data_IF_575860544072
#
_entry.id   IF_575860544072
#
_cell.length_a   1.000
_cell.length_b   1.000
_cell.length_c   1.000
_cell.angle_alpha   90.00
_cell.angle_beta   90.00
_cell.angle_gamma   90.00
#
_symmetry.space_group_name_H-M   'P 1'
#
loop_
_entity.id
_entity.type
_entity.pdbx_description
1 polymer ?
#
# COMPACT_ATOMS: atom_id res chain seq x y z
N UNK A 1 -33.46 -46.88 -31.61
CA UNK A 1 -32.22 -46.65 -32.10
C UNK A 1 -31.48 -45.04 -32.25
N UNK A 2 -32.23 -44.31 -33.05
CA UNK A 2 -32.20 -43.43 -34.06
C UNK A 2 -32.82 -42.22 -33.19
N UNK A 3 -33.94 -42.72 -32.84
CA UNK A 3 -34.50 -41.61 -31.64
C UNK A 3 -33.52 -41.31 -30.58
N UNK A 4 -32.91 -42.39 -29.93
CA UNK A 4 -31.90 -42.32 -28.89
C UNK A 4 -30.87 -41.86 -28.77
N UNK A 5 -30.09 -41.98 -30.06
CA UNK A 5 -29.11 -40.99 -30.68
C UNK A 5 -29.28 -39.61 -30.71
N UNK A 6 -30.59 -39.37 -31.60
CA UNK A 6 -31.14 -37.77 -31.90
C UNK A 6 -30.93 -36.91 -30.23
N UNK A 7 -31.74 -37.81 -29.12
CA UNK A 7 -31.94 -37.35 -27.96
C UNK A 7 -30.69 -36.88 -27.25
N UNK A 8 -29.66 -37.72 -27.11
CA UNK A 8 -28.53 -37.65 -26.50
C UNK A 8 -27.59 -36.64 -27.07
N UNK A 9 -28.05 -36.15 -28.56
CA UNK A 9 -26.90 -35.05 -29.22
C UNK A 9 -27.84 -34.10 -28.85
N UNK A 10 -29.17 -33.81 -29.45
CA UNK A 10 -29.98 -32.80 -28.36
C UNK A 10 -29.39 -32.21 -27.36
N UNK A 11 -29.40 -33.00 -26.33
CA UNK A 11 -29.15 -32.81 -24.49
C UNK A 11 -26.91 -32.10 -25.06
N UNK A 12 -26.37 -33.11 -26.01
CA UNK A 12 -24.74 -32.28 -26.06
C UNK A 12 -24.85 -31.23 -26.03
N UNK A 13 -26.00 -30.61 -27.46
CA UNK A 13 -25.72 -29.31 -27.92
C UNK A 13 -26.30 -28.10 -27.40
N UNK A 14 -27.06 -28.31 -26.21
CA UNK A 14 -27.61 -27.53 -25.31
C UNK A 14 -26.47 -27.64 -24.27
N UNK A 15 -25.97 -28.14 -24.09
CA UNK A 15 -24.82 -28.39 -22.90
C UNK A 15 -23.19 -27.65 -23.63
N UNK A 16 -23.04 -27.69 -24.85
CA UNK A 16 -22.03 -27.53 -25.22
C UNK A 16 -22.28 -25.20 -25.80
N UNK A 17 -23.70 -25.25 -25.86
CA UNK A 17 -24.34 -24.00 -26.01
C UNK A 17 -23.99 -23.09 -24.92
N UNK A 18 -25.05 -23.49 -23.57
CA UNK A 18 -24.70 -23.76 -22.08
C UNK A 18 -23.27 -22.89 -21.99
N UNK A 19 -22.26 -23.74 -21.73
CA UNK A 19 -21.35 -23.88 -21.82
C UNK A 19 -20.28 -22.66 -22.75
N UNK A 20 -20.99 -22.41 -23.73
CA UNK A 20 -20.22 -21.25 -24.75
C UNK A 20 -20.68 -20.24 -24.14
N UNK A 21 -22.06 -20.02 -23.76
CA UNK A 21 -22.69 -18.72 -23.41
C UNK A 21 -22.15 -18.22 -21.67
N UNK A 22 -21.43 -19.38 -20.93
CA UNK A 22 -20.93 -19.12 -19.45
C UNK A 22 -19.57 -18.50 -20.37
N UNK A 23 -18.45 -19.46 -20.90
CA UNK A 23 -17.15 -18.53 -21.71
C UNK A 23 -17.53 -17.12 -21.82
N UNK A 24 -18.57 -16.28 -22.77
CA UNK A 24 -18.45 -15.60 -23.35
C UNK A 24 -19.15 -14.74 -22.01
N UNK A 25 -19.71 -14.72 -20.78
CA UNK A 25 -20.05 -14.01 -20.21
C UNK A 25 -19.11 -13.86 -18.94
N UNK A 26 -18.24 -14.82 -18.90
CA UNK A 26 -16.96 -14.99 -18.14
C UNK A 26 -16.07 -13.46 -19.01
N UNK A 27 -15.85 -13.76 -20.18
CA UNK A 27 -14.75 -12.98 -20.99
C UNK A 27 -14.99 -11.56 -20.52
N UNK A 28 -16.42 -11.40 -20.71
CA UNK A 28 -16.96 -9.85 -20.40
C UNK A 28 -16.90 -9.64 -19.53
N UNK A 29 -17.10 -10.73 -18.44
CA UNK A 29 -16.52 -10.15 -17.05
C UNK A 29 -15.06 -9.38 -16.86
N UNK A 30 -14.28 -10.13 -17.12
CA UNK A 30 -12.85 -10.17 -17.49
C UNK A 30 -12.76 -8.81 -18.38
N UNK A 31 -13.43 -8.38 -19.39
CA UNK A 31 -13.22 -7.43 -20.04
C UNK A 31 -13.62 -6.01 -19.28
N UNK A 32 -14.86 -6.24 -18.53
CA UNK A 32 -14.91 -5.48 -17.87
C UNK A 32 -14.28 -4.79 -16.75
N UNK A 33 -13.53 -5.47 -15.72
CA UNK A 33 -12.56 -5.79 -14.95
C UNK A 33 -10.86 -4.94 -15.42
N UNK A 34 -11.11 -5.31 -16.32
CA UNK A 34 -9.84 -4.90 -17.59
C UNK A 34 -9.57 -3.70 -17.76
N UNK A 35 -11.02 -3.02 -17.79
CA UNK A 35 -11.75 -1.38 -18.14
C UNK A 35 -11.82 -0.99 -16.65
N UNK A 36 -11.97 -1.23 -15.51
CA UNK A 36 -12.12 -0.89 -14.52
C UNK A 36 -10.62 -0.74 -13.69
N UNK A 37 -10.14 -1.90 -13.74
CA UNK A 37 -8.26 -1.50 -13.58
C UNK A 37 -8.00 -0.40 -14.07
N UNK A 38 -7.98 -0.36 -15.69
CA UNK A 38 -7.05 0.43 -15.90
C UNK A 38 -8.00 1.97 -15.90
N UNK A 39 -9.26 1.97 -15.72
CA UNK A 39 -9.39 3.60 -15.52
C UNK A 39 -8.84 3.85 -13.93
N UNK A 40 -9.05 3.12 -12.81
CA UNK A 40 -7.40 3.12 -11.68
C UNK A 40 -5.94 4.38 -12.28
N UNK A 41 -5.69 3.59 -12.77
CA UNK A 41 -4.14 4.19 -13.41
C UNK A 41 -4.07 5.67 -13.44
N UNK A 42 -5.13 6.30 -14.46
CA UNK A 42 -5.14 7.85 -14.41
C UNK A 42 -4.95 8.64 -13.05
N UNK A 43 -5.85 8.25 -11.85
CA UNK A 43 -6.10 8.93 -11.00
C UNK A 43 -4.61 8.95 -9.91
N UNK A 44 -4.49 7.49 -9.58
CA UNK A 44 -3.25 7.13 -9.43
C UNK A 44 -1.66 7.84 -9.73
N UNK A 45 -1.70 8.25 -11.19
CA UNK A 45 -0.56 8.74 -11.37
C UNK A 45 -0.46 10.33 -11.18
N UNK A 46 -2.03 11.22 -11.56
CA UNK A 46 -2.52 11.91 -10.60
C UNK A 46 -1.86 12.76 -9.49
N UNK A 47 -2.19 11.30 -8.64
CA UNK A 47 -1.62 11.17 -7.02
C UNK A 47 0.00 11.42 -7.08
N UNK A 48 0.17 10.59 -7.76
CA UNK A 48 2.06 10.58 -7.51
C UNK A 48 2.40 11.70 -8.25
N UNK A 49 1.80 12.45 -9.36
CA UNK A 49 2.23 13.75 -9.65
C UNK A 49 1.98 15.07 -8.71
N UNK A 50 0.97 14.73 -8.01
CA UNK A 50 0.75 15.62 -6.82
C UNK A 50 1.88 15.28 -5.75
N UNK A 51 1.97 14.04 -5.03
CA UNK A 51 3.12 14.19 -4.52
C UNK A 51 4.73 14.38 -5.05
N UNK A 52 4.67 14.19 -5.67
CA UNK A 52 6.00 15.39 -6.47
C UNK A 52 5.79 16.01 -6.16
N UNK A 53 5.00 17.28 -7.16
CA UNK A 53 5.19 18.59 -6.80
C UNK A 53 4.85 18.97 -5.24
N UNK A 54 4.20 18.16 -4.13
CA UNK A 54 4.33 18.34 -2.72
C UNK A 54 5.90 18.31 -2.07
N UNK A 55 6.71 17.18 -2.41
CA UNK A 55 8.21 16.93 -2.59
C UNK A 55 9.09 18.30 -3.04
N UNK A 56 8.70 18.76 -3.97
CA UNK A 56 9.71 19.65 -4.55
C UNK A 56 9.35 21.14 -3.71
N UNK A 57 8.16 21.26 -3.38
CA UNK A 57 7.64 22.30 -2.78
C UNK A 57 8.46 22.46 -1.22
N UNK A 58 8.32 21.41 -0.60
CA UNK A 58 9.15 21.13 0.96
C UNK A 58 10.39 21.20 0.50
N UNK A 59 11.60 20.92 -0.53
CA UNK A 59 12.14 21.05 -1.04
C UNK A 59 12.35 22.77 -1.10
N UNK A 60 11.79 22.90 -1.83
CA UNK A 60 11.78 24.79 -2.15
C UNK A 60 12.19 25.36 -0.33
N UNK A 61 11.08 24.99 0.09
CA UNK A 61 10.79 25.70 1.72
C UNK A 61 12.10 25.24 2.68
N UNK A 62 12.77 24.04 2.37
CA UNK A 62 13.86 23.63 3.46
C UNK A 62 15.47 24.53 2.76
N UNK A 63 15.60 24.59 1.61
CA UNK A 63 16.55 25.87 0.40
C UNK A 63 16.42 27.49 1.46
N UNK A 64 14.71 27.47 1.57
CA UNK A 64 14.55 29.11 1.95
C UNK A 64 15.00 28.98 3.59
N UNK A 65 14.55 28.00 4.01
CA UNK A 65 14.98 27.54 5.47
C UNK A 65 16.41 27.64 6.04
N UNK A 66 17.18 27.04 5.26
CA UNK A 66 18.75 27.12 4.80
C UNK A 66 19.31 28.28 4.93
N UNK A 67 18.61 29.06 3.90
CA UNK A 67 19.34 30.53 3.14
C UNK A 67 18.82 31.49 4.48
N UNK A 68 17.90 31.55 5.22
CA UNK A 68 17.63 32.32 6.51
C UNK A 68 18.63 31.92 7.40
N UNK A 69 18.63 30.65 7.80
CA UNK A 69 19.52 30.04 8.39
C UNK A 69 21.04 30.82 8.37
N UNK A 70 21.54 30.83 7.15
CA UNK A 70 23.28 31.19 6.84
C UNK A 70 23.14 32.70 6.89
N UNK A 71 21.77 33.40 6.78
CA UNK A 71 21.57 34.81 7.15
C UNK A 71 21.54 35.54 8.19
N UNK A 72 20.71 35.06 9.39
CA UNK A 72 20.82 35.09 10.99
C UNK A 72 22.66 34.27 11.14
N UNK A 73 22.91 33.50 10.80
CA UNK A 73 23.99 32.96 11.41
C UNK A 73 25.81 34.01 10.95
N UNK A 74 24.77 34.80 10.12
CA UNK A 74 26.03 36.03 9.48
C UNK A 74 25.63 37.31 10.61
N UNK A 75 24.70 37.51 10.69
CA UNK A 75 23.96 38.69 11.35
C UNK A 75 24.53 38.37 13.03
N UNK A 76 24.51 37.36 13.53
CA UNK A 76 24.95 37.17 14.60
C UNK A 76 26.71 37.10 14.90
N UNK A 77 27.20 36.50 13.70
CA UNK A 77 28.57 36.91 13.90
C UNK A 77 29.02 38.24 13.55
N UNK A 78 28.39 39.02 12.59
CA UNK A 78 28.38 40.47 13.07
C UNK A 78 28.54 41.44 14.23
N UNK A 79 27.71 40.89 14.90
CA UNK A 79 27.37 41.76 15.96
C UNK A 79 28.07 41.16 17.06
N UNK A 80 29.05 40.26 17.22
CA UNK A 80 29.90 39.22 18.09
C UNK A 80 31.57 40.75 18.43
N UNK A 81 31.89 41.03 17.45
CA UNK A 81 33.40 41.53 17.15
C UNK A 81 33.09 43.21 18.18
N UNK A 82 32.11 43.77 17.52
CA UNK A 82 31.53 45.26 18.36
C UNK A 82 30.82 44.87 20.09
N UNK A 83 30.88 43.81 20.11
CA UNK A 83 30.05 43.46 21.47
C UNK A 83 31.51 43.32 22.35
N UNK A 84 32.83 42.09 21.64
CA UNK A 84 34.26 42.28 22.63
C UNK A 84 34.74 43.71 22.39
N UNK A 85 34.84 44.41 21.42
CA UNK A 85 35.15 46.01 21.30
C UNK A 85 34.90 47.31 22.81
N UNK A 86 33.31 46.35 22.91
CA UNK A 86 32.71 47.87 23.94
C UNK A 86 32.93 46.51 25.14
N UNK A 87 33.55 45.72 25.16
CA UNK A 87 33.47 45.00 26.62
C UNK A 87 35.03 45.22 26.80
N UNK A 88 36.12 45.39 25.80
CA UNK A 88 37.69 45.89 25.69
C UNK A 88 37.66 47.05 26.57
N UNK A 89 36.93 48.12 26.14
CA UNK A 89 36.42 49.45 26.09
C UNK A 89 36.15 49.60 27.91
N UNK A 90 35.36 49.12 28.51
CA UNK A 90 34.64 48.98 29.64
C UNK A 90 36.00 48.22 30.33
N UNK A 91 36.97 47.18 29.80
CA UNK A 91 37.77 46.87 30.87
C UNK A 91 39.13 47.91 30.92
N UNK A 92 39.21 48.58 30.05
CA UNK A 92 40.38 49.48 29.36
C UNK A 92 40.11 50.50 30.55
N UNK A 93 38.96 51.22 30.54
CA UNK A 93 38.65 52.60 31.23
C UNK A 93 38.13 52.09 33.00
N UNK A 94 37.83 51.05 33.13
CA UNK A 94 37.73 50.09 34.50
C UNK A 94 39.47 50.04 35.36
N UNK A 95 40.46 49.91 34.98
CA UNK A 95 41.23 49.97 35.11
C UNK A 95 42.16 50.75 35.39
N UNK A 96 42.09 51.88 34.67
CA UNK A 96 42.57 53.02 34.95
C UNK A 96 42.28 53.49 36.11
N UNK A 97 42.57 53.86 37.46
CA UNK A 97 42.38 54.35 38.49
C UNK A 97 41.47 55.78 38.82
N UNK A 98 40.29 55.73 39.27
CA UNK A 98 39.07 56.62 38.89
C UNK A 98 40.11 57.94 39.42
N UNK A 99 39.49 59.00 38.97
CA UNK A 99 40.30 60.32 39.46
C UNK A 99 40.00 60.70 41.18
N UNK A 100 40.89 60.90 41.66
CA UNK A 100 40.72 61.32 43.33
C UNK A 100 39.64 61.80 43.32
N UNK A 101 38.68 61.86 44.24
CA UNK A 101 38.06 63.07 45.10
C UNK A 101 38.93 63.93 45.57
N UNK A 102 38.70 65.35 44.83
CA UNK A 102 39.50 66.41 45.67
C UNK A 102 39.18 66.41 46.86
N UNK A 103 39.87 66.57 47.97
CA UNK A 103 39.81 66.75 49.52
C UNK A 103 39.02 67.65 50.00
N UNK A 104 38.41 68.40 48.62
CA UNK A 104 37.99 70.05 49.24
C UNK A 104 35.89 70.19 49.07
N UNK A 105 35.58 69.29 48.91
CA UNK A 105 34.26 69.31 49.08
C UNK A 105 33.48 69.84 47.68
N UNK A 106 34.29 69.79 46.39
CA UNK A 106 33.82 70.14 45.29
C UNK A 106 33.35 69.28 44.78
N UNK A 107 32.58 69.05 43.45
CA UNK A 107 32.69 68.11 42.75
C UNK A 107 33.52 67.98 41.86
N UNK A 108 34.71 66.89 41.55
CA UNK A 108 35.82 66.37 41.31
C UNK A 108 35.05 66.17 39.64
N UNK A 109 35.58 67.48 38.56
CA UNK A 109 34.66 67.11 37.20
C UNK A 109 35.56 66.32 36.52
N UNK A 110 36.46 65.91 36.82
CA UNK A 110 37.15 64.58 36.26
C UNK A 110 36.04 63.26 36.19
N UNK A 111 36.19 63.17 37.87
CA UNK A 111 35.56 61.85 38.48
C UNK A 111 33.88 61.87 37.75
N UNK A 112 33.00 63.21 37.68
CA UNK A 112 31.63 63.19 37.10
C UNK A 112 32.11 62.45 35.47
N UNK A 113 32.80 63.12 34.56
CA UNK A 113 33.49 62.97 33.36
C UNK A 113 33.46 61.35 33.07
N UNK A 114 34.32 60.95 33.80
CA UNK A 114 34.87 59.14 33.98
C UNK A 114 33.44 58.20 34.32
N UNK A 115 32.67 59.02 35.55
CA UNK A 115 31.38 58.37 35.50
C UNK A 115 30.46 58.03 34.47
N UNK A 116 30.33 59.25 34.44
CA UNK A 116 29.85 59.47 32.51
C UNK A 116 29.68 58.34 31.31
N UNK A 117 31.24 59.13 31.51
CA UNK A 117 31.71 57.73 30.03
C UNK A 117 31.25 55.87 30.52
N UNK A 118 31.81 55.65 31.86
CA UNK A 118 31.49 54.67 32.14
C UNK A 118 30.02 54.16 32.08
N UNK A 119 29.24 54.64 32.11
CA UNK A 119 27.53 54.64 32.72
C UNK A 119 27.14 54.30 31.08
N UNK A 120 27.99 55.53 29.86
CA UNK A 120 27.31 55.02 28.68
C UNK A 120 27.90 53.83 27.71
N UNK A 121 29.40 53.24 28.65
CA UNK A 121 29.66 52.20 27.91
C UNK A 121 28.95 51.13 28.51
N UNK A 122 28.49 50.79 29.72
CA UNK A 122 27.48 49.79 30.01
C UNK A 122 26.45 49.82 29.67
N UNK A 123 25.80 50.97 28.99
CA UNK A 123 24.69 50.88 28.25
C UNK A 123 24.72 50.77 26.97
N UNK A 124 25.42 51.21 26.57
CA UNK A 124 26.63 50.61 25.00
C UNK A 124 26.27 49.13 25.06
N UNK A 125 27.17 48.42 25.94
CA UNK A 125 27.34 46.95 26.06
C UNK A 125 26.43 46.17 26.37
N UNK A 126 25.16 46.75 27.54
CA UNK A 126 23.70 45.97 27.03
C UNK A 126 22.89 46.36 26.31
N UNK A 127 23.07 47.05 25.65
CA UNK A 127 22.61 46.96 24.23
C UNK A 127 22.56 46.25 22.93
N UNK A 128 24.28 45.64 22.93
CA UNK A 128 24.74 44.82 22.27
C UNK A 128 24.49 43.73 22.58
N UNK A 129 24.42 43.24 24.10
CA UNK A 129 23.73 42.02 24.68
C UNK A 129 22.36 41.64 24.16
N UNK A 130 21.36 42.52 24.58
CA UNK A 130 20.07 42.20 23.79
C UNK A 130 19.76 42.06 22.66
N UNK A 131 20.85 43.16 21.68
CA UNK A 131 20.90 42.31 19.95
C UNK A 131 21.69 41.17 19.81
N UNK A 132 22.57 40.53 21.14
CA UNK A 132 22.79 39.39 20.50
C UNK A 132 21.72 38.28 21.04
N UNK A 133 20.78 38.12 21.78
CA UNK A 133 20.17 37.61 22.11
C UNK A 133 18.71 37.38 21.43
N UNK A 134 18.47 38.68 20.88
CA UNK A 134 17.62 38.87 19.57
C UNK A 134 18.04 37.83 18.62
N UNK A 135 19.38 38.07 18.20
CA UNK A 135 19.88 37.08 17.10
C UNK A 135 20.05 36.05 17.32
N UNK A 136 20.06 35.33 18.61
CA UNK A 136 20.14 33.73 19.06
C UNK A 136 19.17 33.53 19.00
N UNK A 137 17.82 34.21 19.31
CA UNK A 137 16.93 33.66 19.31
C UNK A 137 15.92 33.32 17.74
N UNK A 138 16.37 34.24 17.26
CA UNK A 138 16.05 34.11 15.66
C UNK A 138 16.87 32.87 15.35
N UNK A 139 18.16 32.76 15.64
CA UNK A 139 18.62 31.60 14.90
C UNK A 139 17.87 30.44 15.40
N UNK A 140 17.76 30.07 16.99
CA UNK A 140 17.49 29.09 17.31
C UNK A 140 15.48 29.19 16.60
N UNK A 141 14.98 30.17 16.12
CA UNK A 141 13.53 29.81 15.23
C UNK A 141 13.73 29.55 13.98
N UNK A 142 15.27 29.78 13.49
CA UNK A 142 15.36 29.33 11.72
C UNK A 142 16.16 27.85 11.74
N UNK A 143 16.43 27.32 13.09
CA UNK A 143 16.79 26.11 13.26
C UNK A 143 15.29 25.50 12.82
N UNK A 144 14.28 25.58 14.07
CA UNK A 144 13.21 24.86 14.26
C UNK A 144 12.63 24.72 12.78
N UNK A 145 12.50 25.71 12.08
CA UNK A 145 11.65 25.72 10.80
C UNK A 145 12.35 25.09 9.95
N UNK A 146 13.71 24.63 9.73
CA UNK A 146 14.49 24.14 8.89
C UNK A 146 14.06 22.63 9.45
N UNK A 147 14.25 22.31 10.44
CA UNK A 147 14.29 20.61 11.01
C UNK A 147 12.31 20.62 10.63
N UNK A 148 11.53 21.49 10.68
CA UNK A 148 10.23 21.23 10.65
C UNK A 148 9.98 21.00 8.92
N UNK A 149 10.85 21.39 7.99
CA UNK A 149 10.34 21.40 6.78
C UNK A 149 11.19 20.04 6.32
N UNK A 150 12.65 19.90 6.90
CA UNK A 150 13.50 18.60 6.74
C UNK A 150 12.70 17.57 7.12
N UNK A 151 11.58 17.58 7.86
CA UNK A 151 10.42 16.11 8.54
C UNK A 151 9.39 16.40 7.35
N UNK A 152 9.16 17.79 6.70
CA UNK A 152 7.76 17.78 5.93
C UNK A 152 8.50 16.49 4.65
N UNK A 153 10.01 17.14 4.03
CA UNK A 153 10.27 16.96 3.13
C UNK A 153 10.56 15.44 2.91
N UNK A 154 10.70 14.85 4.49
CA UNK A 154 10.83 13.06 4.51
C UNK A 154 9.41 12.35 4.12
N UNK A 155 8.29 13.15 4.99
CA UNK A 155 6.99 12.44 4.51
C UNK A 155 6.38 12.49 3.56
N UNK A 156 6.77 13.59 2.60
CA UNK A 156 6.80 13.78 1.15
C UNK A 156 7.40 12.28 0.20
N UNK A 157 8.52 12.52 0.74
CA UNK A 157 9.28 11.42 0.15
C UNK A 157 8.68 10.02 0.11
N UNK A 158 8.15 9.48 1.23
CA UNK A 158 7.46 8.67 1.63
C UNK A 158 6.31 8.54 0.93
N UNK A 159 5.63 9.56 0.73
CA UNK A 159 4.25 9.37 0.17
C UNK A 159 4.29 8.80 -1.45
N UNK A 160 5.81 9.41 -2.18
CA UNK A 160 5.85 9.14 -3.64
C UNK A 160 6.35 7.91 -3.60
N UNK A 161 6.91 7.08 -2.40
CA UNK A 161 7.74 5.92 -2.62
C UNK A 161 6.00 5.06 -2.73
N UNK A 162 5.20 5.47 -1.62
CA UNK A 162 4.28 4.42 -1.23
C UNK A 162 3.36 4.55 -2.52
N UNK A 163 3.12 6.19 -3.48
CA UNK A 163 2.12 5.93 -4.84
C UNK A 163 2.78 5.19 -5.91
N UNK A 164 4.42 5.57 -6.21
CA UNK A 164 4.73 4.18 -7.26
C UNK A 164 4.08 2.97 -6.89
N UNK A 165 4.66 2.49 -5.58
CA UNK A 165 4.32 0.91 -5.94
C UNK A 165 2.85 0.81 -5.83
N UNK A 166 1.95 1.43 -5.11
CA UNK A 166 0.65 1.45 -6.14
C UNK A 166 0.34 1.60 -7.01
N UNK A 167 1.05 2.27 -8.30
CA UNK A 167 0.88 2.71 -9.90
C UNK A 167 1.38 0.91 -10.30
N UNK A 168 2.89 0.29 -9.66
CA UNK A 168 3.27 -0.64 -10.42
C UNK A 168 2.08 -1.77 -10.03
N UNK A 169 1.75 -2.06 -8.47
CA UNK A 169 0.87 -2.81 -8.32
C UNK A 169 -0.43 -3.09 -9.80
N UNK A 170 -0.99 -1.56 -9.35
CA UNK A 170 -2.25 -1.62 -10.47
C UNK A 170 -1.50 -2.15 -12.20
N UNK A 171 -0.35 -1.67 -12.61
CA UNK A 171 -0.12 -2.39 -13.90
C UNK A 171 -0.33 -3.59 -14.26
N UNK A 172 0.73 -4.21 -12.61
CA UNK A 172 0.72 -5.67 -12.85
C UNK A 172 -0.58 -6.35 -12.87
N UNK A 173 -1.50 -6.39 -12.23
CA UNK A 173 -2.77 -6.48 -12.32
C UNK A 173 -3.62 -6.63 -13.45
N UNK A 174 -3.65 -5.11 -14.44
CA UNK A 174 -4.26 -4.93 -15.44
C UNK A 174 -3.62 -6.24 -15.96
N UNK A 175 -2.01 -6.24 -16.38
CA UNK A 175 -1.63 -7.75 -17.59
C UNK A 175 -1.86 -8.79 -16.63
N UNK A 176 -2.00 -9.36 -15.36
CA UNK A 176 -3.07 -10.18 -15.16
C UNK A 176 -3.99 -10.74 -15.74
N UNK A 177 -4.60 -9.36 -15.68
CA UNK A 177 -6.48 -9.31 -15.65
C UNK A 177 -6.36 -9.78 -17.52
N UNK A 178 -5.85 -8.84 -18.23
CA UNK A 178 -5.13 -9.57 -19.36
C UNK A 178 -5.18 -10.67 -20.11
N UNK A 179 -4.07 -10.95 -19.36
CA UNK A 179 -3.61 -12.91 -19.62
C UNK A 179 -5.08 -13.68 -19.37
N UNK A 180 -5.70 -13.12 -18.94
CA UNK A 180 -6.70 -14.13 -17.91
C UNK A 180 -8.14 -13.78 -19.31
N UNK A 181 -7.87 -12.75 -19.66
CA UNK A 181 -9.10 -12.48 -21.27
C UNK A 181 -8.94 -13.29 -22.19
N UNK A 182 -7.41 -13.02 -22.47
CA UNK A 182 -6.64 -13.44 -23.72
C UNK A 182 -6.39 -15.66 -23.48
N UNK A 183 -6.65 -15.85 -22.34
CA UNK A 183 -7.17 -17.24 -21.97
C UNK A 183 -8.60 -17.86 -22.37
N UNK A 184 -8.85 -17.13 -21.86
CA UNK A 184 -10.86 -16.94 -22.24
C UNK A 184 -11.31 -17.00 -23.80
N UNK A 185 -10.74 -16.20 -24.24
CA UNK A 185 -10.66 -16.16 -25.89
C UNK A 185 -10.63 -17.14 -26.45
N UNK A 186 -9.01 -17.87 -25.81
CA UNK A 186 -8.96 -18.99 -26.67
C UNK A 186 -10.13 -19.90 -25.95
N UNK A 187 -10.16 -20.13 -24.74
CA UNK A 187 -11.25 -21.07 -25.01
C UNK A 187 -12.59 -20.82 -25.39
N UNK A 188 -13.36 -20.07 -25.50
CA UNK A 188 -14.25 -19.52 -26.22
C UNK A 188 -14.30 -20.38 -27.89
N UNK A 189 -12.92 -19.88 -28.44
CA UNK A 189 -12.69 -20.40 -29.83
C UNK A 189 -12.73 -22.13 -29.98
N UNK A 190 -11.99 -23.09 -29.02
CA UNK A 190 -12.06 -23.96 -28.41
C UNK A 190 -13.58 -24.53 -28.74
N UNK A 191 -14.49 -23.83 -27.72
CA UNK A 191 -15.67 -24.53 -27.62
C UNK A 191 -16.73 -23.98 -29.05
N UNK A 192 -16.18 -23.56 -29.56
CA UNK A 192 -17.16 -23.09 -30.75
C UNK A 192 -16.65 -24.15 -32.09
N UNK A 193 -15.45 -24.68 -31.92
CA UNK A 193 -15.19 -25.21 -32.58
C UNK A 193 -15.48 -26.77 -32.49
N UNK A 194 -15.93 -27.39 -30.81
CA UNK A 194 -16.86 -28.53 -30.62
C UNK A 194 -18.14 -28.38 -30.82
N UNK A 195 -18.57 -27.45 -31.18
CA UNK A 195 -20.28 -27.47 -31.49
C UNK A 195 -20.24 -27.40 -33.10
N UNK A 196 -19.23 -26.88 -33.70
CA UNK A 196 -19.54 -27.09 -35.28
C UNK A 196 -18.99 -28.86 -35.50
N UNK A 197 -18.06 -29.35 -34.40
CA UNK A 197 -17.60 -30.80 -34.97
C UNK A 197 -19.08 -31.20 -34.48
N UNK A 198 -20.37 -30.93 -33.65
CA UNK A 198 -21.56 -31.59 -33.27
C UNK A 198 -22.09 -31.32 -34.00
N UNK A 199 -22.10 -30.09 -34.86
CA UNK A 199 -23.39 -29.92 -36.29
C UNK A 199 -23.25 -30.57 -37.48
N UNK A 200 -21.53 -30.69 -37.42
CA UNK A 200 -21.17 -31.96 -38.74
C UNK A 200 -21.51 -33.06 -38.05
N UNK A 201 -21.13 -33.86 -37.07
CA UNK A 201 -21.93 -35.04 -36.62
C UNK A 201 -22.96 -35.01 -36.97
N UNK A 202 -24.20 -34.23 -36.60
CA UNK A 202 -25.52 -34.39 -36.78
C UNK A 202 -25.99 -34.43 -38.29
N UNK A 203 -25.53 -33.80 -38.61
CA UNK A 203 -25.80 -33.22 -40.12
C UNK A 203 -24.78 -34.95 -40.86
N UNK A 204 -24.56 -35.63 -40.57
CA UNK A 204 -23.68 -36.74 -40.91
C UNK A 204 -24.97 -37.87 -41.13
N UNK A 205 -25.29 -37.78 -39.76
CA UNK A 205 -26.45 -39.19 -38.85
C UNK A 205 -27.93 -38.50 -39.68
N UNK A 206 -27.99 -37.52 -39.93
CA UNK A 206 -29.55 -37.60 -41.02
C UNK A 206 -29.17 -38.03 -41.97
N UNK A 207 -27.97 -37.11 -43.30
CA UNK A 207 -27.71 -37.94 -44.49
C UNK A 207 -27.88 -39.41 -44.57
N UNK A 208 -27.48 -40.25 -43.53
CA UNK A 208 -27.24 -41.49 -42.95
C UNK A 208 -28.66 -42.02 -43.13
N UNK A 209 -29.87 -41.60 -42.10
CA UNK A 209 -30.66 -41.98 -41.61
C UNK A 209 -31.76 -41.80 -43.09
N UNK A 210 -31.45 -40.61 -43.94
CA UNK A 210 -32.52 -40.76 -45.43
C UNK A 210 -31.74 -41.84 -46.41
N UNK A 211 -30.57 -41.69 -46.23
CA UNK A 211 -30.09 -42.96 -46.69
C UNK A 211 -30.77 -44.54 -46.71
N UNK A 212 -30.68 -44.64 -45.27
CA UNK A 212 -31.53 -46.02 -44.90
C UNK A 212 -33.00 -46.39 -45.07
N UNK A 213 -33.19 -45.16 -45.48
CA UNK A 213 -35.25 -45.18 -45.64
C UNK A 213 -35.02 -44.84 -47.05
N UNK A 214 -34.04 -44.59 -47.81
CA UNK A 214 -34.18 -44.46 -49.42
C UNK A 214 -33.89 -46.20 -50.31
N UNK A 215 -32.94 -46.73 -49.36
CA UNK A 215 -32.60 -48.17 -50.41
C UNK A 215 -32.84 -49.44 -49.02
N UNK A 216 -33.58 -50.75 -49.31
CA UNK A 216 -33.58 -51.37 -48.25
C UNK A 216 -32.59 -52.72 -48.54
N UNK A 217 -31.83 -52.77 -47.00
CA UNK A 217 -31.03 -53.12 -46.54
C UNK A 217 -30.50 -54.46 -47.64
N UNK A 218 -29.21 -54.30 -48.27
CA UNK A 218 -28.76 -55.51 -48.75
C UNK A 218 -27.61 -55.90 -47.10
N UNK A 219 -27.12 -56.92 -47.37
CA UNK A 219 -25.96 -57.49 -45.82
C UNK A 219 -24.67 -57.01 -46.70
N UNK A 220 -24.38 -56.81 -47.88
CA UNK A 220 -23.40 -56.11 -48.32
C UNK A 220 -22.52 -54.76 -48.00
N UNK A 221 -23.56 -54.13 -48.03
CA UNK A 221 -23.71 -52.52 -47.82
C UNK A 221 -23.93 -52.27 -46.30
N UNK A 222 -24.24 -53.20 -45.44
CA UNK A 222 -24.30 -53.27 -43.88
C UNK A 222 -23.24 -53.22 -43.31
N UNK A 223 -22.19 -53.97 -43.59
CA UNK A 223 -20.82 -54.82 -42.61
C UNK A 223 -19.61 -53.59 -42.77
N UNK A 224 -20.10 -52.56 -44.05
CA UNK A 224 -18.89 -51.25 -43.51
C UNK A 224 -19.42 -49.96 -42.77
N UNK A 225 -20.98 -50.47 -43.03
CA UNK A 225 -21.84 -49.36 -42.29
C UNK A 225 -21.50 -49.62 -40.89
N UNK A 226 -21.66 -50.55 -40.50
CA UNK A 226 -21.53 -51.66 -38.88
C UNK A 226 -20.11 -51.25 -38.79
N UNK A 227 -18.82 -51.44 -39.39
CA UNK A 227 -17.82 -51.08 -38.61
C UNK A 227 -17.14 -49.40 -38.88
N UNK A 228 -18.12 -48.39 -39.47
CA UNK A 228 -18.01 -47.12 -39.52
C UNK A 228 -18.84 -47.13 -38.07
N UNK A 229 -19.93 -47.07 -37.54
CA UNK A 229 -20.38 -47.14 -36.59
C UNK A 229 -19.87 -47.46 -35.07
N UNK A 230 -18.87 -48.69 -34.96
CA UNK A 230 -18.16 -49.39 -34.25
C UNK A 230 -16.61 -48.35 -34.43
N UNK A 231 -16.30 -47.76 -34.84
CA UNK A 231 -15.03 -46.73 -34.78
C UNK A 231 -15.61 -45.63 -34.08
N UNK A 232 -16.77 -45.22 -34.91
CA UNK A 232 -17.40 -43.54 -34.15
C UNK A 232 -17.43 -43.73 -32.60
N UNK A 233 -18.19 -45.05 -32.38
CA UNK A 233 -18.32 -45.48 -30.80
C UNK A 233 -17.39 -45.14 -29.91
N UNK A 234 -16.28 -45.85 -30.22
CA UNK A 234 -14.95 -45.84 -30.04
C UNK A 234 -13.98 -44.67 -29.93
N UNK A 235 -14.07 -43.95 -30.85
CA UNK A 235 -13.65 -42.25 -30.76
C UNK A 235 -14.62 -41.64 -29.76
N UNK A 236 -16.02 -41.70 -29.59
CA UNK A 236 -16.93 -41.32 -29.12
C UNK A 236 -16.70 -41.46 -27.28
N UNK A 237 -16.12 -43.24 -27.02
CA UNK A 237 -15.84 -43.70 -25.92
C UNK A 237 -14.37 -43.11 -25.55
N UNK A 238 -13.17 -42.73 -26.31
CA UNK A 238 -11.80 -42.51 -26.27
C UNK A 238 -12.18 -40.93 -25.48
N UNK A 239 -13.10 -39.93 -26.47
CA UNK A 239 -12.85 -38.93 -26.04
C UNK A 239 -13.65 -38.33 -24.78
N UNK A 240 -14.96 -39.48 -24.04
CA UNK A 240 -15.40 -39.28 -22.87
C UNK A 240 -14.27 -39.36 -21.61
N UNK A 241 -13.72 -40.88 -22.30
CA UNK A 241 -12.47 -41.08 -21.44
C UNK A 241 -11.33 -39.83 -20.70
N UNK A 242 -10.69 -39.33 -22.01
CA UNK A 242 -9.87 -38.29 -21.77
C UNK A 242 -10.39 -37.03 -21.50
N UNK A 243 -11.65 -36.62 -21.10
CA UNK A 243 -12.18 -35.68 -21.06
C UNK A 243 -12.46 -35.67 -19.05
N UNK A 244 -12.86 -37.23 -18.78
CA UNK A 244 -12.88 -37.67 -17.51
C UNK A 244 -11.60 -37.75 -16.36
N UNK A 245 -10.11 -37.92 -17.83
CA UNK A 245 -9.09 -37.68 -17.19
C UNK A 245 -8.58 -36.21 -17.27
N UNK A 246 -9.01 -35.31 -18.15
CA UNK A 246 -8.62 -33.92 -17.63
C UNK A 246 -9.26 -33.41 -16.41
N UNK A 247 -10.95 -33.66 -16.02
CA UNK A 247 -11.40 -33.44 -14.93
C UNK A 247 -11.20 -34.11 -13.73
N UNK A 248 -10.19 -34.88 -13.50
CA UNK A 248 -9.63 -35.29 -12.87
C UNK A 248 -8.23 -35.08 -12.15
N UNK A 249 -7.71 -34.52 -13.35
CA UNK A 249 -6.66 -33.48 -13.11
C UNK A 249 -6.73 -32.18 -12.66
N UNK A 250 -7.88 -31.72 -13.13
CA UNK A 250 -8.33 -30.59 -12.48
C UNK A 250 -8.67 -30.28 -11.50
N UNK A 251 -9.33 -31.03 -10.81
CA UNK A 251 -9.55 -31.48 -9.06
C UNK A 251 -8.90 -31.83 -8.30
N UNK A 252 -7.72 -32.28 -8.64
CA UNK A 252 -6.31 -32.54 -8.10
C UNK A 252 -5.63 -31.31 -8.04
N UNK A 253 -5.79 -30.26 -8.75
CA UNK A 253 -4.80 -29.17 -8.92
C UNK A 253 -5.89 -28.25 -8.31
N UNK A 254 -7.14 -28.02 -8.17
CA UNK A 254 -8.12 -27.41 -7.27
C UNK A 254 -8.05 -27.50 -6.17
N UNK A 255 -7.87 -29.32 -6.06
CA UNK A 255 -7.65 -29.71 -4.35
C UNK A 255 -6.17 -29.45 -3.67
N UNK A 256 -5.11 -29.15 -4.62
CA UNK A 256 -3.73 -28.72 -3.76
C UNK A 256 -3.79 -26.70 -3.66
N UNK A 257 -4.33 -26.52 -4.70
CA UNK A 257 -4.78 -24.70 -4.10
C UNK A 257 -5.67 -24.61 -2.83
N UNK A 258 -6.61 -25.53 -2.86
CA UNK A 258 -7.73 -25.26 -1.62
C UNK A 258 -6.67 -25.43 -0.31
N UNK A 259 -6.13 -26.45 -0.49
CA UNK A 259 -5.38 -26.74 1.03
C UNK A 259 -4.37 -25.81 1.00
N UNK A 260 -3.54 -25.59 0.22
CA UNK A 260 -2.74 -24.18 0.44
C UNK A 260 -3.72 -23.06 0.87
N UNK A 261 -4.59 -22.78 0.56
CA UNK A 261 -5.46 -21.56 1.17
C UNK A 261 -5.74 -21.90 2.42
N UNK A 262 -6.47 -23.30 2.37
CA UNK A 262 -7.01 -23.78 4.29
C UNK A 262 -5.40 -23.34 4.66
N UNK A 263 -4.35 -23.72 4.68
CA UNK A 263 -3.16 -23.63 5.65
C UNK A 263 -2.97 -21.97 6.11
N UNK A 264 -2.86 -21.40 4.73
CA UNK A 264 -2.98 -19.71 5.01
C UNK A 264 -3.95 -19.11 5.68
N UNK A 265 -4.89 -19.41 6.07
CA UNK A 265 -6.80 -19.18 6.55
C UNK A 265 -6.25 -19.86 7.89
N UNK A 266 -5.37 -21.07 8.55
CA UNK A 266 -5.03 -21.43 9.76
C UNK A 266 -3.88 -20.02 10.59
N UNK A 267 -2.83 -19.88 9.60
CA UNK A 267 -1.99 -18.34 9.78
C UNK A 267 -3.00 -17.41 10.60
N UNK A 268 -3.77 -17.12 9.70
CA UNK A 268 -4.85 -16.32 10.11
C UNK A 268 -5.37 -16.04 11.10
N UNK A 269 -6.03 -17.57 11.27
CA UNK A 269 -6.58 -17.69 12.58
C UNK A 269 -5.80 -17.61 13.64
N UNK A 270 -4.83 -18.07 13.49
CA UNK A 270 -3.46 -17.87 14.38
C UNK A 270 -2.97 -16.41 14.92
N UNK A 271 -2.75 -15.57 13.82
CA UNK A 271 -2.80 -14.10 13.79
C UNK A 271 -3.64 -13.43 15.04
N UNK A 272 -5.46 -13.79 15.04
CA UNK A 272 -6.28 -13.59 15.00
C UNK A 272 -6.49 -13.48 16.33
N UNK A 273 -5.71 -14.55 17.04
CA UNK A 273 -5.82 -14.72 18.48
C UNK A 273 -4.49 -14.46 19.31
N UNK A 274 -3.34 -14.06 18.45
CA UNK A 274 -2.54 -13.14 19.19
C UNK A 274 -3.07 -11.57 19.24
N UNK A 275 -3.87 -11.12 18.37
CA UNK A 275 -4.54 -10.18 18.46
C UNK A 275 -5.73 -9.63 19.77
N UNK A 276 -6.37 -10.98 20.05
CA UNK A 276 -7.13 -11.12 21.07
C UNK A 276 -6.46 -11.03 22.50
N UNK A 277 -5.15 -12.00 22.92
CA UNK A 277 -4.45 -11.82 23.68
C UNK A 277 -3.70 -10.50 24.10
N UNK A 278 -3.90 -9.52 23.21
CA UNK A 278 -2.92 -8.24 23.25
C UNK A 278 -3.48 -7.90 24.52
N UNK A 279 -3.05 -7.68 25.70
CA UNK A 279 -3.46 -6.72 26.34
C UNK A 279 -3.45 -5.41 26.18
N UNK A 280 -2.80 -4.40 25.36
CA UNK A 280 -3.00 -3.44 25.08
C UNK A 280 -3.78 -3.01 24.04
N UNK A 281 -4.74 -3.88 23.36
CA UNK A 281 -5.54 -4.50 22.05
C UNK A 281 -6.63 -2.87 22.52
N UNK A 282 -7.37 -2.49 23.54
CA UNK A 282 -8.16 -1.71 24.25
C UNK A 282 -8.15 -0.21 23.68
N UNK A 283 -6.56 -0.32 23.80
CA UNK A 283 -6.04 1.52 23.39
C UNK A 283 -6.00 1.75 21.94
N UNK A 284 -6.74 0.83 20.87
CA UNK A 284 -6.19 0.77 19.60
C UNK A 284 -7.69 -0.10 19.09
N UNK A 285 -8.57 0.97 18.59
CA UNK A 285 -9.95 0.60 18.36
C UNK A 285 -9.95 -0.17 17.07
N UNK A 286 -8.90 0.57 16.34
CA UNK A 286 -8.84 -0.46 14.90
C UNK A 286 -8.71 -2.05 15.24
N UNK A 287 -8.25 -2.36 15.64
CA UNK A 287 -7.52 -3.73 16.32
C UNK A 287 -8.72 -4.21 16.80
N UNK A 288 -9.81 -4.20 16.93
CA UNK A 288 -10.89 -4.55 17.19
C UNK A 288 -12.18 -4.78 15.68
N UNK A 289 -12.20 -3.89 15.06
CA UNK A 289 -12.09 -4.37 13.93
C UNK A 289 -11.65 -4.89 12.55
N UNK A 290 -10.40 -4.77 12.96
CA UNK A 290 -9.48 -5.82 12.33
C UNK A 290 -9.90 -6.88 12.43
N UNK A 291 -9.84 -7.56 13.94
CA UNK A 291 -10.42 -9.41 14.28
C UNK A 291 -11.63 -9.83 13.64
N UNK A 292 -12.46 -8.48 13.95
CA UNK A 292 -13.99 -8.82 13.44
C UNK A 292 -13.83 -9.24 11.86
N UNK A 293 -13.04 -8.89 11.15
CA UNK A 293 -12.88 -9.06 9.92
C UNK A 293 -12.18 -10.20 9.68
N UNK A 294 -11.18 -10.81 10.41
CA UNK A 294 -10.86 -11.71 10.22
C UNK A 294 -11.21 -12.71 11.28
N UNK A 295 -12.30 -12.69 11.96
CA UNK A 295 -13.04 -13.99 12.31
C UNK A 295 -13.96 -14.37 11.39
N UNK A 296 -14.28 -13.18 10.04
CA UNK A 296 -15.36 -13.78 8.97
C UNK A 296 -15.08 -14.75 7.87
N UNK A 297 -13.35 -14.11 7.91
CA UNK A 297 -12.48 -14.40 6.95
C UNK A 297 -12.56 -16.46 7.44
N UNK A 298 -12.12 -16.24 8.13
CA UNK A 298 -12.05 -17.75 8.85
C UNK A 298 -12.96 -18.47 9.17
N UNK A 299 -14.47 -17.71 9.46
CA UNK A 299 -15.13 -18.62 9.97
C UNK A 299 -15.58 -18.67 8.48
N UNK A 300 -15.94 -18.40 7.33
CA UNK A 300 -16.67 -18.90 6.07
C UNK A 300 -15.28 -19.61 5.22
N UNK A 301 -14.30 -19.62 5.50
CA UNK A 301 -13.32 -20.93 5.09
C UNK A 301 -13.82 -22.12 5.61
N UNK A 302 -13.77 -21.85 7.07
CA UNK A 302 -14.29 -22.81 7.52
C UNK A 302 -15.62 -23.92 7.24
N UNK A 303 -16.32 -22.99 7.39
CA UNK A 303 -17.34 -23.48 6.94
C UNK A 303 -17.57 -24.24 5.05
N UNK A 304 -16.56 -23.42 4.34
CA UNK A 304 -16.14 -23.88 2.91
C UNK A 304 -15.16 -25.54 3.00
N UNK A 305 -14.32 -25.93 3.69
CA UNK A 305 -13.38 -27.26 3.83
C UNK A 305 -14.34 -28.26 4.31
N UNK A 306 -15.88 -27.91 4.88
CA UNK A 306 -16.71 -29.26 5.49
C UNK A 306 -17.25 -29.72 3.25
N UNK A 307 -16.89 -29.23 2.66
CA UNK A 307 -17.65 -29.84 1.46
C UNK A 307 -16.44 -30.57 0.20
N UNK A 308 -17.21 -31.08 -0.26
CA UNK A 308 -15.74 -31.70 -1.27
C UNK A 308 -15.35 -30.44 -2.12
N UNK A 309 -14.03 -30.95 -2.67
CA UNK A 309 -13.46 -29.84 -3.35
C UNK A 309 -13.94 -29.53 -4.88
N UNK A 310 -15.00 -30.38 -5.16
CA UNK A 310 -15.66 -30.11 -6.75
C UNK A 310 -16.85 -29.00 -6.34
N UNK A 311 -17.58 -29.14 -4.98
CA UNK A 311 -18.57 -27.97 -4.46
C UNK A 311 -18.24 -26.50 -3.72
N UNK A 312 -17.08 -26.91 -3.14
CA UNK A 312 -16.45 -25.72 -2.32
C UNK A 312 -16.54 -24.02 -3.73
N UNK A 313 -16.81 -23.29 -3.11
CA UNK A 313 -17.15 -21.78 -3.79
C UNK A 313 -16.30 -20.51 -3.41
N UNK A 314 -15.34 -21.25 -2.87
CA UNK A 314 -14.27 -20.15 -1.95
C UNK A 314 -14.00 -18.91 -2.71
N UNK A 315 -14.47 -17.53 -2.55
CA UNK A 315 -14.70 -16.27 -2.69
C UNK A 315 -12.53 -16.09 -2.04
N UNK A 316 -11.95 -16.43 -3.25
CA UNK A 316 -10.49 -16.41 -2.99
C UNK A 316 -9.89 -14.85 -3.50
N UNK A 317 -10.84 -14.98 -4.31
CA UNK A 317 -10.19 -12.91 -4.70
C UNK A 317 -11.02 -11.64 -3.04
N UNK A 318 -12.62 -12.00 -2.96
CA UNK A 318 -13.14 -11.58 -2.18
C UNK A 318 -11.61 -11.94 -0.50
N UNK A 319 -11.92 -12.78 -0.21
CA UNK A 319 -10.69 -13.39 0.86
C UNK A 319 -9.21 -12.41 1.03
N UNK A 320 -8.60 -12.41 0.07
CA UNK A 320 -7.64 -11.71 -0.71
C UNK A 320 -7.42 -10.21 -0.59
N UNK A 321 -8.58 -9.23 -0.96
CA UNK A 321 -9.08 -8.39 -0.82
C UNK A 321 -9.25 -8.09 0.42
N UNK A 322 -9.98 -8.61 1.25
CA UNK A 322 -10.12 -8.65 2.91
C UNK A 322 -8.93 -8.15 3.82
N UNK A 323 -7.73 -9.35 3.33
CA UNK A 323 -6.85 -9.49 3.98
C UNK A 323 -5.79 -8.41 3.64
N UNK A 324 -5.48 -7.79 2.12
CA UNK A 324 -5.18 -6.76 2.08
C UNK A 324 -5.22 -5.61 2.66
N UNK A 325 -6.71 -5.16 2.59
CA UNK A 325 -7.29 -4.29 3.30
C UNK A 325 -6.64 -3.75 5.16
N UNK A 326 -7.11 -5.39 5.61
CA UNK A 326 -6.66 -4.94 6.77
C UNK A 326 -4.97 -5.35 7.40
N UNK A 327 -4.22 -5.51 5.99
CA UNK A 327 -2.72 -5.30 6.84
C UNK A 327 -2.31 -3.87 6.85
N UNK A 328 -2.74 -3.33 5.43
CA UNK A 328 -2.95 -2.06 5.44
C UNK A 328 -3.51 -0.74 6.59
N UNK A 329 -4.42 -1.42 6.87
CA UNK A 329 -5.14 -1.45 8.87
C UNK A 329 -4.00 -1.04 9.76
N UNK A 330 -3.53 -2.58 9.80
CA UNK A 330 -2.59 -2.98 10.67
C UNK A 330 -1.24 -2.29 10.93
N UNK A 331 -0.84 -1.60 9.22
CA UNK A 331 0.38 -1.09 9.50
C UNK A 331 0.06 0.49 9.64
N UNK A 332 -0.92 1.51 9.32
CA UNK A 332 -1.09 2.30 9.91
C UNK A 332 -1.85 2.64 11.29
N UNK A 333 -2.14 1.29 12.34
CA UNK A 333 -1.83 1.20 13.56
C UNK A 333 -0.54 1.19 13.99
N UNK A 334 -0.08 0.33 13.30
CA UNK A 334 1.66 -0.01 13.64
C UNK A 334 2.47 1.61 14.09
N UNK A 335 2.05 2.44 12.71
CA UNK A 335 2.95 3.76 12.74
C UNK A 335 2.10 4.54 13.89
N UNK A 336 0.59 4.86 14.43
CA UNK A 336 0.26 5.65 15.37
C UNK A 336 0.80 5.23 16.92
N UNK A 337 0.85 3.28 16.72
CA UNK A 337 1.56 2.85 18.03
C UNK A 337 3.03 3.37 18.33
N UNK A 338 3.73 3.72 17.28
CA UNK A 338 5.52 4.21 17.47
C UNK A 338 5.36 5.52 17.58
N UNK A 339 4.33 6.06 16.96
CA UNK A 339 4.37 7.62 17.03
C UNK A 339 3.55 7.64 18.89
N UNK A 340 2.38 7.39 19.45
CA UNK A 340 2.47 7.39 20.52
C UNK A 340 3.46 7.36 21.67
N UNK A 341 4.25 6.10 21.45
CA UNK A 341 5.67 5.24 22.24
C UNK A 341 6.30 6.21 22.08
N UNK A 342 7.25 7.15 21.06
CA UNK A 342 8.01 8.36 20.98
C UNK A 342 7.53 9.20 22.01
N UNK A 343 6.27 9.88 21.60
CA UNK A 343 6.10 10.70 22.59
C UNK A 343 5.84 10.32 24.01
N UNK A 344 5.50 9.77 24.57
CA UNK A 344 5.49 8.92 25.78
C UNK A 344 7.16 8.84 26.39
N UNK A 345 7.64 8.03 25.76
CA UNK A 345 9.39 8.51 26.19
C UNK A 345 9.59 9.76 25.81
N UNK A 346 9.93 10.60 25.27
CA UNK A 346 9.99 11.94 24.77
C UNK A 346 9.55 12.62 26.37
N UNK A 347 8.30 12.30 27.03
CA UNK A 347 7.77 12.51 28.17
C UNK A 347 8.68 12.28 29.39
N UNK A 348 8.73 11.20 29.09
CA UNK A 348 9.80 10.49 30.45
C UNK A 348 10.89 10.69 30.66
N UNK A 349 11.88 10.86 28.99
CA UNK A 349 13.14 12.00 29.08
C UNK A 349 13.14 13.33 29.71
N UNK A 350 11.79 13.59 29.47
CA UNK A 350 11.64 15.59 29.81
C UNK A 350 11.72 15.69 31.54
N UNK A 351 10.75 14.57 32.14
CA UNK A 351 11.00 13.91 33.60
C UNK A 351 12.13 13.90 34.14
N UNK A 352 12.76 12.74 33.51
CA UNK A 352 14.35 12.32 34.22
C UNK A 352 14.89 13.71 34.12
N UNK A 353 15.04 14.95 33.66
CA UNK A 353 15.64 15.94 32.94
C UNK A 353 15.37 16.51 34.21
N UNK A 354 13.85 16.93 34.29
CA UNK A 354 13.74 17.75 35.85
C UNK A 354 13.83 17.38 36.83
N UNK A 355 13.80 16.35 37.06
CA UNK A 355 14.48 15.69 38.61
C UNK A 355 15.91 15.52 38.55
N UNK A 356 17.04 15.61 37.47
CA UNK A 356 17.96 15.84 37.70
C UNK A 356 18.29 16.76 38.08
N UNK A 357 17.86 18.08 37.16
CA UNK A 357 17.76 19.18 37.20
C UNK A 357 17.57 19.60 39.49
N UNK A 358 16.48 19.03 39.65
CA UNK A 358 16.07 19.55 40.42
C UNK A 358 17.07 19.13 41.99
N UNK A 359 17.94 17.81 41.55
CA UNK A 359 18.52 17.11 42.49
C UNK A 359 20.47 18.30 42.40
N UNK A 360 20.81 18.72 41.61
CA UNK A 360 21.78 19.48 41.29
C UNK A 360 21.71 20.91 42.36
N UNK A 361 20.34 21.62 42.38
CA UNK A 361 20.33 22.58 42.77
C UNK A 361 19.56 22.07 44.68
N UNK A 362 19.81 21.01 44.76
CA UNK A 362 19.64 20.92 46.63
C UNK A 362 20.81 20.62 47.16
N UNK A 363 21.81 20.70 46.80
CA UNK A 363 23.51 20.70 47.30
C UNK A 363 24.32 22.12 47.18
#
# INVERSE_FOLDING_TARGET
>A
MFAYLRAMIDQRMAAAQQSLNQAIATRDGLRAEVTRLAALVPPLESAHSQAISGAVSATVALNAAQQVLGQRTAERDATIPPRDAAYEAVVEHGGNEPPRETQTGKPNPAWARWKNQMDDLQAVLAAKQAVLDAANTALNNARAARDTAAGNLNAANAAVQQAKSRVDEAKANVVTAQQRADASEGGITAARLVVEGIMAEYAALDARAARLVAEPLDTAVLRPAAEAELADLLATRRRRFNLRVQLGAHLTTKGTLLAAQDLAVDEVELIRREMAEWQYAAGWPATAAIRAVLETVVTESRQQRTRPVSERTDNLDNARNHLTNQLAALRAVLVQATAVRDTRQAILNGLAQQIAEHQEVGV
#
